data_IF_396859220732
#
_entry.id   IF_396859220732
#
_cell.length_a   1.000
_cell.length_b   1.000
_cell.length_c   1.000
_cell.angle_alpha   90.00
_cell.angle_beta   90.00
_cell.angle_gamma   90.00
#
_symmetry.space_group_name_H-M   'P 1'
#
loop_
_entity.id
_entity.type
_entity.pdbx_description
1 polymer ?
#
# COMPACT_ATOMS: atom_id res chain seq x y z
N UNK A 1 14.35 -9.20 14.15
CA UNK A 1 14.12 -8.69 12.68
C UNK A 1 13.51 -7.13 12.33
N UNK A 2 14.48 -6.77 11.96
CA UNK A 2 13.98 -5.41 11.81
C UNK A 2 13.13 -4.88 10.12
N UNK A 3 13.28 -4.23 10.00
CA UNK A 3 13.31 -3.53 8.60
C UNK A 3 13.57 -3.76 7.74
N UNK A 4 13.40 -3.78 6.22
CA UNK A 4 13.97 -4.87 5.07
C UNK A 4 14.63 -3.19 4.99
N UNK A 5 15.69 -3.52 3.72
CA UNK A 5 15.98 -2.07 2.77
C UNK A 5 14.88 -1.66 2.21
N UNK A 6 15.04 0.15 2.59
CA UNK A 6 13.49 0.90 2.07
C UNK A 6 13.74 0.87 0.68
N UNK A 7 14.96 0.70 -0.46
CA UNK A 7 14.76 0.16 -1.61
C UNK A 7 14.23 -0.92 -2.03
N UNK A 8 14.76 -1.98 -1.61
CA UNK A 8 13.79 -3.28 -1.33
C UNK A 8 12.27 -3.28 -1.38
N UNK A 9 11.72 -2.46 -0.08
CA UNK A 9 10.49 -2.32 0.05
C UNK A 9 9.64 -1.03 -1.26
N UNK A 10 10.49 -0.52 -1.63
CA UNK A 10 9.99 0.59 -2.85
C UNK A 10 9.73 -0.33 -4.03
N UNK A 11 10.73 -1.30 -4.46
CA UNK A 11 10.54 -1.66 -5.52
C UNK A 11 9.27 -3.11 -5.42
N UNK A 12 9.49 -3.58 -4.11
CA UNK A 12 7.84 -4.44 -3.80
C UNK A 12 6.83 -3.60 -4.15
N UNK A 13 7.11 -2.57 -4.03
CA UNK A 13 5.69 -1.82 -3.94
C UNK A 13 5.29 -1.48 -5.61
N UNK A 14 6.15 -1.09 -6.45
CA UNK A 14 6.14 -0.68 -7.84
C UNK A 14 5.32 -2.14 -8.26
N UNK A 15 6.35 -3.02 -8.19
CA UNK A 15 5.61 -4.58 -8.63
C UNK A 15 4.40 -4.64 -8.46
N UNK A 16 3.68 -4.19 -7.21
CA UNK A 16 2.61 -4.36 -6.74
C UNK A 16 1.59 -3.72 -7.23
N UNK A 17 1.74 -2.82 -7.62
CA UNK A 17 1.24 -1.24 -8.27
C UNK A 17 0.87 -1.68 -9.49
N UNK A 18 2.11 -2.32 -10.36
CA UNK A 18 2.10 -2.56 -11.79
C UNK A 18 1.57 -3.57 -11.82
N UNK A 19 1.30 -4.78 -11.40
CA UNK A 19 0.56 -6.05 -11.46
C UNK A 19 -1.26 -5.42 -10.74
N UNK A 20 -2.00 -4.41 -10.01
CA UNK A 20 -2.93 -4.03 -9.73
C UNK A 20 -3.53 -3.14 -11.26
N UNK A 21 -2.78 -2.66 -11.82
CA UNK A 21 -3.24 -1.52 -13.19
C UNK A 21 -3.42 -2.63 -13.90
N UNK A 22 -3.23 -3.47 -14.56
CA UNK A 22 -3.60 -4.20 -15.27
C UNK A 22 -5.20 -4.69 -14.93
N UNK A 23 -5.34 -4.71 -13.74
CA UNK A 23 -6.35 -5.14 -13.32
C UNK A 23 -7.72 -4.24 -13.07
N UNK A 24 -7.35 -2.83 -12.90
CA UNK A 24 -7.94 -1.86 -12.04
C UNK A 24 -8.39 -2.31 -10.88
N UNK A 25 -7.66 -3.10 -9.89
CA UNK A 25 -7.78 -3.12 -8.48
C UNK A 25 -7.24 -2.57 -7.65
N UNK A 26 -7.74 -2.23 -6.52
CA UNK A 26 -7.38 -1.03 -5.66
C UNK A 26 -5.90 -2.21 -4.84
N UNK A 27 -4.89 -1.22 -4.34
CA UNK A 27 -3.90 -2.06 -3.50
C UNK A 27 -4.08 -1.95 -2.16
N UNK A 28 -3.88 -2.85 -0.99
CA UNK A 28 -3.82 -2.50 0.35
C UNK A 28 -2.30 -2.28 0.69
N UNK A 29 -1.78 -1.53 1.67
CA UNK A 29 -0.91 -1.79 2.88
C UNK A 29 -1.42 -2.86 3.90
N UNK A 30 -0.72 -3.88 4.23
CA UNK A 30 -0.98 -4.72 5.49
C UNK A 30 0.69 -4.54 6.21
N UNK A 31 -0.18 -3.83 7.55
CA UNK A 31 1.56 -3.68 8.82
C UNK A 31 1.10 -4.43 9.69
N UNK A 32 2.37 -4.81 10.66
CA UNK A 32 1.93 -5.37 11.82
C UNK A 32 3.21 -4.80 12.63
N UNK A 33 2.23 -4.01 13.82
CA UNK A 33 3.36 -3.22 14.74
C UNK A 33 4.17 -3.34 15.79
N UNK A 34 3.99 -4.72 16.20
CA UNK A 34 4.91 -5.85 16.67
C UNK A 34 6.04 -5.95 16.39
N UNK A 35 6.40 -5.69 14.95
CA UNK A 35 7.88 -6.14 14.56
C UNK A 35 8.24 -4.78 13.71
N UNK A 36 7.73 -3.96 14.34
CA UNK A 36 7.92 -2.35 13.66
C UNK A 36 9.29 -2.17 14.28
N UNK A 37 10.34 -2.00 14.09
CA UNK A 37 11.39 -0.78 14.22
C UNK A 37 11.14 0.49 13.99
N UNK A 38 12.09 1.34 14.12
CA UNK A 38 12.45 2.39 14.05
C UNK A 38 12.46 2.91 12.54
N UNK A 39 13.24 1.82 11.29
CA UNK A 39 13.18 2.49 10.53
C UNK A 39 11.99 2.04 9.65
N UNK A 40 11.17 0.91 10.38
CA UNK A 40 9.78 0.24 9.80
C UNK A 40 9.12 1.65 9.72
N UNK A 41 8.78 2.68 10.85
CA UNK A 41 8.11 3.67 11.17
C UNK A 41 8.34 4.98 10.16
N UNK A 42 9.86 5.23 9.75
CA UNK A 42 10.31 5.82 8.92
C UNK A 42 10.04 5.61 7.51
N UNK A 43 10.34 4.27 7.56
CA UNK A 43 9.50 3.77 6.17
C UNK A 43 8.26 4.95 5.65
N UNK A 44 7.28 3.63 7.04
CA UNK A 44 5.41 4.15 6.80
C UNK A 44 5.46 5.96 6.57
N UNK A 45 5.92 6.74 7.45
CA UNK A 45 6.00 8.07 7.66
C UNK A 45 6.20 8.77 5.91
N UNK A 46 7.38 8.23 5.20
CA UNK A 46 7.59 8.81 3.88
C UNK A 46 6.96 8.41 3.05
N UNK A 47 6.35 7.11 3.38
CA UNK A 47 5.57 6.16 2.19
C UNK A 47 4.11 7.40 1.88
N UNK A 48 3.68 7.31 3.45
CA UNK A 48 2.37 8.16 3.48
C UNK A 48 2.52 9.50 2.87
N UNK A 49 3.67 10.57 3.41
CA UNK A 49 4.08 11.53 2.79
C UNK A 49 3.75 12.13 1.37
N UNK A 50 5.06 11.05 0.68
CA UNK A 50 4.97 10.81 -0.87
C UNK A 50 3.28 10.72 -1.36
N UNK A 51 2.70 10.00 -0.65
CA UNK A 51 1.42 9.55 -1.28
C UNK A 51 0.46 10.24 -1.31
N UNK A 52 -0.16 11.22 0.20
CA UNK A 52 -0.89 12.09 0.48
C UNK A 52 -0.67 13.01 -0.76
N UNK A 53 0.39 13.65 -0.92
CA UNK A 53 1.02 14.64 -2.13
C UNK A 53 0.69 14.78 -3.34
N UNK A 54 0.31 13.17 -3.74
CA UNK A 54 0.42 12.77 -5.44
C UNK A 54 -1.34 12.60 -5.66
N UNK A 55 -1.59 13.69 -6.46
CA UNK A 55 -3.00 13.62 -7.43
C UNK A 55 -3.53 12.22 -7.46
N UNK A 56 -2.57 11.32 -8.42
CA UNK A 56 -2.84 10.23 -8.62
C UNK A 56 -3.19 8.93 -7.23
N UNK A 57 -2.80 8.85 -6.38
CA UNK A 57 -3.46 7.91 -5.37
C UNK A 57 -4.21 8.67 -4.64
N UNK A 58 -5.44 7.80 -3.90
CA UNK A 58 -6.21 8.26 -3.05
C UNK A 58 -6.21 7.14 -2.01
N UNK A 59 -5.87 7.33 -0.43
CA UNK A 59 -6.33 6.58 0.47
C UNK A 59 -7.95 6.48 1.06
N UNK A 60 -8.13 5.45 0.71
CA UNK A 60 -9.67 4.97 0.74
C UNK A 60 -9.68 4.17 2.17
N UNK A 61 -10.83 4.25 3.18
CA UNK A 61 -11.34 3.54 3.91
C UNK A 61 -11.72 1.86 3.84
N UNK A 62 -11.37 1.08 4.42
CA UNK A 62 -11.22 -0.65 4.04
C UNK A 62 -13.38 -0.84 3.56
N UNK A 63 -14.20 0.27 4.42
CA UNK A 63 -15.16 -0.36 4.69
C UNK A 63 -15.73 0.13 2.63
N UNK A 64 -15.09 1.83 2.31
CA UNK A 64 -15.58 2.33 1.37
C UNK A 64 -14.92 0.93 -0.24
N UNK A 65 -14.25 0.09 0.15
CA UNK A 65 -14.43 -1.01 -0.63
C UNK A 65 -14.45 -2.10 -0.54
N UNK A 66 -15.12 -2.73 0.63
CA UNK A 66 -16.06 -3.43 0.92
C UNK A 66 -17.61 -3.55 0.15
N UNK A 67 -17.81 -4.37 -0.58
CA UNK A 67 -19.17 -4.02 -1.09
C UNK A 67 -18.77 -4.02 -2.81
N UNK A 68 -17.93 -2.99 -3.26
CA UNK A 68 -17.46 -3.44 -5.09
C UNK A 68 -17.22 -4.55 -5.12
N UNK A 69 -16.06 -5.37 -4.58
CA UNK A 69 -16.18 -6.86 -4.84
C UNK A 69 -17.38 -7.93 -5.34
N UNK A 70 -18.51 -7.67 -4.85
CA UNK A 70 -19.64 -8.14 -4.56
C UNK A 70 -20.46 -8.12 -6.14
N UNK A 71 -20.00 -7.21 -7.19
CA UNK A 71 -20.73 -6.92 -8.46
C UNK A 71 -19.88 -7.10 -9.80
N UNK A 72 -18.75 -8.15 -9.85
CA UNK A 72 -18.11 -8.31 -10.86
C UNK A 72 -17.66 -9.93 -11.02
N UNK A 73 -18.74 -10.71 -10.73
CA UNK A 73 -19.23 -11.81 -10.74
C UNK A 73 -20.34 -11.88 -11.82
N UNK A 74 -20.56 -11.15 -13.70
CA UNK A 74 -20.76 -11.95 -14.10
C UNK A 74 -20.61 -12.73 -15.24
#
# INVERSE_FOLDING_TARGET
RGCRDHGLLVQAIIAQLQHAFDGGEPVGLLTHHLVHDESAWLFLERLFTVTEQTEACAWLPIRTLIGRSAGRGK
#
